data_IF_255134264678
#
_entry.id   IF_255134264678
#
_cell.length_a   1.000
_cell.length_b   1.000
_cell.length_c   1.000
_cell.angle_alpha   90.00
_cell.angle_beta   90.00
_cell.angle_gamma   90.00
#
_symmetry.space_group_name_H-M   'P 1'
#
loop_
_entity.id
_entity.type
_entity.pdbx_description
1 polymer ?
#
# COMPACT_ATOMS: atom_id res chain seq x y z
N UNK A 1 0.05 20.42 -5.40
CA UNK A 1 0.16 19.12 -6.44
C UNK A 1 -0.97 18.28 -5.74
N UNK A 2 -2.01 18.10 -6.19
CA UNK A 2 -3.37 17.60 -5.59
C UNK A 2 -3.17 15.76 -5.80
N UNK A 3 -2.87 15.17 -4.76
CA UNK A 3 -2.81 13.76 -4.59
C UNK A 3 -3.40 12.72 -5.41
N UNK A 4 -4.50 13.66 -5.74
CA UNK A 4 -5.54 12.73 -6.64
C UNK A 4 -5.03 13.01 -8.16
N UNK A 5 -4.14 13.51 -8.65
CA UNK A 5 -3.63 13.73 -9.97
C UNK A 5 -2.21 13.20 -10.49
N UNK A 6 -1.75 12.60 -9.48
CA UNK A 6 -0.46 11.65 -9.23
C UNK A 6 -0.69 10.40 -9.92
N UNK A 7 -0.26 9.25 -11.01
CA UNK A 7 -0.40 8.52 -11.56
C UNK A 7 -0.01 7.46 -10.55
N UNK A 8 -1.37 6.19 -9.94
CA UNK A 8 -1.17 5.66 -9.14
C UNK A 8 -1.97 6.32 -7.48
N UNK A 9 -2.49 6.99 -7.24
CA UNK A 9 -3.40 7.49 -6.68
C UNK A 9 -4.58 6.92 -6.08
N UNK A 10 -5.01 6.16 -7.16
CA UNK A 10 -6.15 5.13 -7.14
C UNK A 10 -5.88 3.97 -6.29
N UNK A 11 -4.77 3.51 -5.97
CA UNK A 11 -4.22 3.01 -5.45
C UNK A 11 -3.67 3.06 -4.46
N UNK A 12 -3.21 4.16 -4.23
CA UNK A 12 -2.56 4.73 -3.04
C UNK A 12 -3.50 5.38 -1.46
N UNK A 13 -4.19 6.17 -2.18
CA UNK A 13 -5.13 6.94 -1.35
C UNK A 13 -6.40 5.83 -0.35
N UNK A 14 -6.82 4.63 -1.54
CA UNK A 14 -7.53 3.34 -0.95
C UNK A 14 -6.54 2.54 0.19
N UNK A 15 -5.11 2.45 -0.29
CA UNK A 15 -4.18 1.64 0.74
C UNK A 15 -4.18 2.34 1.46
N UNK A 16 -3.84 3.83 1.81
CA UNK A 16 -4.09 4.20 3.27
C UNK A 16 -5.27 4.20 4.01
N UNK A 17 -6.52 4.16 3.31
CA UNK A 17 -7.50 4.16 4.17
C UNK A 17 -7.27 2.90 4.92
N UNK A 18 -7.08 1.73 4.17
CA UNK A 18 -7.00 0.05 4.26
C UNK A 18 -6.17 -0.06 5.45
N UNK A 19 -5.43 0.55 6.03
CA UNK A 19 -4.15 0.30 6.54
C UNK A 19 -4.59 1.25 7.54
N UNK A 20 -4.98 2.31 7.95
CA UNK A 20 -5.91 3.01 9.00
C UNK A 20 -6.79 2.18 9.20
N UNK A 21 -7.57 1.26 8.72
CA UNK A 21 -8.84 0.28 8.96
C UNK A 21 -8.09 -0.77 9.52
N UNK A 22 -6.64 -1.34 9.87
CA UNK A 22 -5.92 -2.35 10.09
C UNK A 22 -5.54 -3.47 9.46
N UNK A 23 -6.27 -2.88 7.73
CA UNK A 23 -6.36 -4.32 6.64
C UNK A 23 -5.07 -3.88 5.81
N UNK A 24 -4.11 -4.98 6.37
CA UNK A 24 -2.85 -4.74 5.94
C UNK A 24 -2.01 -5.55 4.44
N UNK A 25 -3.07 -6.65 4.17
CA UNK A 25 -3.13 -7.38 3.41
C UNK A 25 -3.59 -7.23 1.33
N UNK A 26 -3.82 -5.81 1.47
CA UNK A 26 -4.70 -5.73 0.56
C UNK A 26 -3.64 -4.86 -0.29
N UNK A 27 -3.79 -4.77 -1.71
CA UNK A 27 -2.97 -4.66 -2.65
C UNK A 27 -2.44 -2.73 -2.47
N UNK A 28 -3.60 -2.49 -2.14
CA UNK A 28 -3.24 -0.88 -1.63
C UNK A 28 -2.52 -0.73 -0.84
N UNK A 29 -3.09 -1.60 0.47
CA UNK A 29 -1.81 -1.54 1.65
C UNK A 29 -0.24 -1.51 1.66
N UNK A 30 0.03 -2.68 0.72
CA UNK A 30 0.86 -3.61 0.83
C UNK A 30 1.77 -2.52 -0.38
N UNK A 31 0.84 -2.06 -1.33
CA UNK A 31 2.32 -0.59 -2.40
C UNK A 31 2.24 0.31 -1.48
N UNK A 32 1.23 0.86 0.08
CA UNK A 32 1.85 1.81 0.43
C UNK A 32 2.80 1.63 1.99
N UNK A 33 2.95 0.40 1.96
CA UNK A 33 3.88 -0.49 3.00
C UNK A 33 5.21 -0.18 2.03
N UNK A 34 5.50 -0.59 1.20
CA UNK A 34 6.34 -0.82 0.11
C UNK A 34 7.09 0.46 0.13
N UNK A 35 5.99 2.08 0.15
CA UNK A 35 6.20 3.23 -0.38
C UNK A 35 6.60 3.92 1.02
N UNK A 36 6.65 3.22 2.24
CA UNK A 36 5.49 3.89 3.06
C UNK A 36 7.11 5.13 3.95
N UNK A 37 8.07 4.83 3.41
CA UNK A 37 9.48 5.67 3.97
C UNK A 37 9.09 6.96 2.83
N UNK A 38 8.94 6.96 0.94
CA UNK A 38 9.05 7.88 0.73
C UNK A 38 7.67 8.98 0.53
N UNK A 39 6.75 8.22 1.26
CA UNK A 39 5.11 8.83 1.01
C UNK A 39 5.50 9.81 2.43
N UNK A 40 5.65 9.37 3.71
CA UNK A 40 5.98 9.74 4.75
C UNK A 40 6.84 10.81 4.35
N UNK A 41 8.03 10.71 3.79
CA UNK A 41 9.09 12.33 3.34
C UNK A 41 8.05 13.36 2.82
N UNK A 42 7.37 12.83 1.70
CA UNK A 42 6.27 13.39 1.16
C UNK A 42 5.18 14.23 2.14
N UNK A 43 5.01 13.80 3.04
CA UNK A 43 4.00 14.77 4.29
C UNK A 43 3.11 13.73 4.46
N UNK A 44 2.59 12.79 3.94
CA UNK A 44 1.41 11.80 3.94
C UNK A 44 1.53 11.15 5.52
N UNK A 45 0.44 10.77 6.16
CA UNK A 45 0.50 10.44 7.30
C UNK A 45 0.11 8.73 7.61
N UNK A 46 1.37 7.97 7.46
CA UNK A 46 1.29 6.73 7.05
C UNK A 46 1.17 5.59 8.12
N UNK A 47 0.31 4.69 8.56
CA UNK A 47 0.47 4.09 10.00
C UNK A 47 1.89 3.30 10.02
N UNK A 48 2.72 3.67 11.15
CA UNK A 48 3.83 2.49 10.69
C UNK A 48 4.12 1.33 11.44
N UNK A 49 2.87 1.23 12.81
CA UNK A 49 2.55 0.47 13.35
C UNK A 49 2.15 -0.74 12.95
N UNK A 50 1.94 -1.73 12.68
CA UNK A 50 1.04 -3.03 12.17
C UNK A 50 1.40 -3.32 9.97
N UNK A 51 2.71 -2.59 9.63
CA UNK A 51 2.69 -3.01 8.58
C UNK A 51 3.15 -4.43 8.33
N UNK A 52 3.06 -4.79 7.19
CA UNK A 52 2.92 -6.18 6.78
C UNK A 52 4.28 -6.88 6.64
N UNK A 53 4.90 -7.64 7.31
CA UNK A 53 6.24 -8.20 6.74
C UNK A 53 6.60 -8.47 5.52
N UNK A 54 7.75 -8.06 5.20
CA UNK A 54 8.25 -8.24 4.12
C UNK A 54 6.81 -8.17 2.36
N UNK A 55 6.27 -6.79 2.44
CA UNK A 55 5.31 -6.33 2.10
C UNK A 55 5.43 -7.04 0.13
N UNK A 56 6.80 -6.86 -0.26
CA UNK A 56 7.38 -7.29 -1.50
C UNK A 56 6.64 -8.51 -2.12
N UNK A 57 7.06 -9.33 -1.34
CA UNK A 57 6.59 -10.91 -0.99
C UNK A 57 5.07 -11.24 -1.20
N UNK A 58 4.70 -10.63 0.05
CA UNK A 58 2.97 -10.72 -0.11
C UNK A 58 2.48 -9.96 -1.58
N UNK A 59 2.70 -9.21 -2.05
CA UNK A 59 2.23 -8.20 -2.83
C UNK A 59 2.01 -9.29 -4.37
N UNK A 60 3.68 -10.18 -4.38
CA UNK A 60 4.15 -11.08 -5.49
C UNK A 60 3.24 -12.44 -5.44
N UNK A 61 2.82 -13.06 -4.45
CA UNK A 61 1.86 -13.77 -3.96
C UNK A 61 0.79 -13.66 -4.02
N UNK A 62 0.42 -12.47 -3.84
CA UNK A 62 -1.09 -12.26 -4.44
C UNK A 62 -1.19 -11.65 -5.52
N UNK A 63 -0.54 -11.81 -6.49
CA UNK A 63 -0.95 -11.61 -8.08
C UNK A 63 -0.76 -13.01 -8.55
N UNK A 64 -0.01 -14.03 -8.28
CA UNK A 64 0.39 -15.40 -8.43
C UNK A 64 -0.58 -15.86 -8.58
N UNK A 65 -1.75 -15.58 -7.53
CA UNK A 65 -2.86 -16.53 -6.96
C UNK A 65 -4.21 -16.05 -8.14
N UNK A 66 -3.41 -15.13 -8.88
CA UNK A 66 -4.54 -14.28 -9.87
C UNK A 66 -4.22 -15.06 -11.29
N UNK A 67 -2.79 -15.71 -11.35
CA UNK A 67 -2.60 -16.42 -12.75
C UNK A 67 -2.15 -18.17 -12.76
N UNK A 68 -2.83 -18.47 -11.04
CA UNK A 68 -3.24 -20.68 -11.50
C UNK A 68 -4.30 -20.65 -11.42
N UNK A 69 -4.32 -21.37 -13.02
CA UNK A 69 -5.61 -21.64 -12.84
C UNK A 69 -5.99 -23.46 -12.24
#
# INVERSE_FOLDING_TARGET
MDLKELPGAELILPGIKDLHNGKTDTVGALLVAIASIRLTKAGLDIPRSHLMPEPELRLCSSASRLYTW
#
